data_IF_443005751455
#
_entry.id   IF_443005751455
#
_cell.length_a   1.000
_cell.length_b   1.000
_cell.length_c   1.000
_cell.angle_alpha   90.00
_cell.angle_beta   90.00
_cell.angle_gamma   90.00
#
_symmetry.space_group_name_H-M   'P 1'
#
loop_
_entity.id
_entity.type
_entity.pdbx_description
1 polymer ?
#
# COMPACT_ATOMS: atom_id res chain seq x y z
N UNK A 1 -9.48 18.53 13.39
CA UNK A 1 -10.76 18.80 12.84
C UNK A 1 -10.85 17.74 11.69
N UNK A 2 -12.24 17.01 11.55
CA UNK A 2 -12.40 15.98 10.41
C UNK A 2 -12.41 16.85 9.26
N UNK A 3 -11.82 16.58 8.31
CA UNK A 3 -12.16 16.91 7.10
C UNK A 3 -13.28 16.05 6.34
N UNK A 4 -14.37 16.46 6.13
CA UNK A 4 -15.23 16.31 5.54
C UNK A 4 -14.93 16.45 3.90
N UNK A 5 -14.70 15.42 3.18
CA UNK A 5 -14.92 15.06 1.95
C UNK A 5 -15.94 15.20 1.80
N UNK A 6 -16.03 16.30 0.22
CA UNK A 6 -17.63 16.37 -0.72
C UNK A 6 -17.50 15.43 -1.48
N UNK A 7 -16.98 14.59 -1.53
CA UNK A 7 -17.20 13.41 -2.42
C UNK A 7 -18.44 12.66 -2.06
N UNK A 8 -19.11 12.30 -3.11
CA UNK A 8 -20.41 11.92 -3.11
C UNK A 8 -20.84 10.22 -2.58
N UNK A 9 -19.42 9.72 -2.87
CA UNK A 9 -19.34 8.61 -2.27
C UNK A 9 -18.50 8.93 -1.05
N UNK A 10 -18.36 9.91 -0.25
CA UNK A 10 -17.88 9.67 0.93
C UNK A 10 -18.73 8.76 1.75
N UNK A 11 -19.81 9.02 2.30
CA UNK A 11 -20.90 8.46 2.85
C UNK A 11 -20.16 6.04 2.73
N UNK A 12 -19.85 6.27 1.83
CA UNK A 12 -19.74 4.72 1.98
C UNK A 12 -18.66 4.09 1.93
N UNK A 13 -17.41 5.18 2.83
CA UNK A 13 -16.14 4.92 2.65
C UNK A 13 -15.56 3.75 3.85
N UNK A 14 -16.86 3.22 4.67
CA UNK A 14 -16.57 2.07 5.68
C UNK A 14 -17.12 1.00 5.09
N UNK A 15 -17.08 0.64 3.13
CA UNK A 15 -17.85 -0.29 2.63
C UNK A 15 -15.97 -1.19 1.98
N UNK A 16 -15.59 -2.28 2.54
CA UNK A 16 -14.37 -2.40 2.02
C UNK A 16 -13.68 -3.05 0.51
N UNK A 17 -14.62 -2.68 -0.52
CA UNK A 17 -14.58 -1.84 -1.68
C UNK A 17 -14.92 -1.11 -2.40
N UNK A 18 -15.52 -0.43 -1.32
CA UNK A 18 -15.79 0.94 -2.09
C UNK A 18 -15.10 2.16 -1.35
N UNK A 19 -14.30 1.93 -0.43
CA UNK A 19 -13.02 2.77 0.10
C UNK A 19 -11.61 2.54 -0.81
N UNK A 20 -11.58 1.62 -1.53
CA UNK A 20 -10.64 1.65 -2.69
C UNK A 20 -11.11 1.99 -3.99
N UNK A 21 -12.53 2.20 -4.38
CA UNK A 21 -12.94 3.00 -5.58
C UNK A 21 -13.00 4.44 -5.39
N UNK A 22 -13.08 4.86 -4.06
CA UNK A 22 -12.85 6.51 -3.51
C UNK A 22 -11.18 6.42 -3.35
N UNK A 23 -10.71 5.84 -3.75
CA UNK A 23 -8.87 6.70 -3.58
C UNK A 23 -8.69 7.00 -4.95
N UNK A 24 -9.25 7.76 -5.11
CA UNK A 24 -8.89 8.74 -6.05
C UNK A 24 -7.66 9.71 -6.25
N UNK A 25 -6.75 10.70 -6.85
CA UNK A 25 -5.62 11.31 -6.37
C UNK A 25 -6.27 12.43 -5.75
N UNK A 26 -7.73 12.93 -5.55
CA UNK A 26 -7.71 13.97 -4.67
C UNK A 26 -8.62 13.63 -3.09
N UNK A 27 -9.10 11.83 -3.15
CA UNK A 27 -9.45 11.88 -2.03
C UNK A 27 -8.32 11.27 -1.19
N UNK A 28 -7.32 10.30 -1.64
CA UNK A 28 -6.15 9.76 -1.14
C UNK A 28 -5.79 10.62 0.00
N UNK A 29 -4.91 11.93 -1.06
CA UNK A 29 -4.21 13.14 0.54
C UNK A 29 -5.32 13.63 1.27
N UNK A 30 -6.77 13.76 0.93
CA UNK A 30 -7.58 13.85 1.81
C UNK A 30 -7.76 13.35 3.28
N UNK A 31 -7.60 11.72 2.76
CA UNK A 31 -8.15 10.51 3.79
C UNK A 31 -6.59 10.30 4.32
N UNK A 32 -5.35 10.49 3.86
CA UNK A 32 -4.11 10.36 4.51
C UNK A 32 -4.18 11.47 5.86
N UNK A 33 -4.37 13.04 5.55
CA UNK A 33 -4.35 13.78 6.09
C UNK A 33 -5.42 13.65 7.43
N UNK A 34 -6.53 13.29 7.32
CA UNK A 34 -7.70 13.26 7.94
C UNK A 34 -7.25 11.85 8.91
N UNK A 35 -6.36 10.55 8.37
CA UNK A 35 -6.08 9.05 9.10
C UNK A 35 -4.79 10.13 9.99
N UNK A 36 -4.12 10.74 9.57
CA UNK A 36 -3.12 11.27 10.35
C UNK A 36 -3.60 12.24 11.17
N UNK A 37 -4.49 13.08 11.17
CA UNK A 37 -5.03 13.84 12.46
C UNK A 37 -5.80 13.07 13.54
N UNK A 38 -6.07 11.85 13.22
CA UNK A 38 -6.77 11.10 13.77
C UNK A 38 -6.10 9.90 14.55
N UNK A 39 -4.93 10.40 14.65
CA UNK A 39 -3.46 9.42 15.42
C UNK A 39 -3.28 7.97 14.33
N UNK A 40 -3.84 7.62 13.30
CA UNK A 40 -3.90 6.72 12.10
C UNK A 40 -2.23 6.78 11.63
N UNK A 41 -1.45 6.29 12.02
CA UNK A 41 0.22 6.32 11.91
C UNK A 41 1.16 6.28 10.35
N UNK A 42 0.95 7.80 9.91
CA UNK A 42 2.16 8.60 9.42
C UNK A 42 3.35 7.92 9.91
N UNK A 43 3.42 8.30 11.23
CA UNK A 43 4.42 8.69 12.50
C UNK A 43 4.83 7.45 12.54
N UNK A 44 6.04 6.82 12.33
CA UNK A 44 6.42 5.32 13.14
C UNK A 44 6.42 4.41 12.05
N UNK A 45 6.89 4.30 10.82
CA UNK A 45 7.13 3.52 9.60
C UNK A 45 8.13 3.04 9.49
N UNK A 46 8.38 1.65 9.40
CA UNK A 46 9.60 0.94 9.93
C UNK A 46 10.83 1.73 8.93
N UNK A 47 12.19 1.61 9.08
CA UNK A 47 12.78 2.09 8.08
C UNK A 47 12.69 1.70 6.34
N UNK A 48 12.72 0.06 6.73
CA UNK A 48 12.71 -0.60 5.63
C UNK A 48 11.42 -2.02 5.62
N UNK A 49 10.99 -2.16 4.74
CA UNK A 49 9.55 -2.95 4.40
C UNK A 49 10.07 -3.83 3.44
N UNK A 50 9.36 -5.43 2.62
CA UNK A 50 9.67 -5.86 2.33
C UNK A 50 8.38 -6.11 1.51
N UNK A 51 8.74 -6.26 0.29
CA UNK A 51 7.98 -7.00 -0.66
C UNK A 51 8.14 -8.19 -1.29
N UNK A 52 6.84 -9.01 -1.28
CA UNK A 52 6.89 -10.57 -1.83
C UNK A 52 6.45 -10.53 -2.98
N UNK A 53 7.51 -11.20 -3.90
CA UNK A 53 7.00 -11.89 -5.09
C UNK A 53 7.42 -13.16 -5.78
N UNK A 54 7.18 -13.25 -7.00
CA UNK A 54 7.50 -14.68 -7.18
C UNK A 54 8.96 -14.94 -7.53
N UNK A 55 9.53 -15.92 -8.00
CA UNK A 55 11.06 -16.10 -8.50
C UNK A 55 11.08 -15.38 -9.86
N UNK A 56 10.20 -15.19 -10.73
CA UNK A 56 9.75 -14.23 -12.02
C UNK A 56 9.57 -12.99 -12.03
N UNK A 57 8.84 -12.64 -10.97
CA UNK A 57 8.63 -11.13 -10.29
C UNK A 57 10.30 -10.58 -10.01
N UNK A 58 10.68 -11.67 -8.78
CA UNK A 58 12.16 -10.63 -8.29
C UNK A 58 13.24 -10.90 -9.45
N UNK A 59 13.49 -11.53 -10.48
CA UNK A 59 14.21 -11.59 -11.55
C UNK A 59 13.97 -10.17 -12.39
N UNK A 60 12.75 -9.87 -12.70
CA UNK A 60 11.87 -8.71 -13.64
C UNK A 60 12.45 -7.59 -12.54
N UNK A 61 11.90 -7.51 -11.00
CA UNK A 61 12.52 -6.67 -10.53
C UNK A 61 14.48 -6.43 -10.60
N UNK A 62 14.70 -7.57 -10.57
CA UNK A 62 16.80 -7.29 -10.76
C UNK A 62 17.07 -6.95 -11.81
N UNK A 63 16.20 -6.62 -13.06
CA UNK A 63 16.55 -6.18 -14.21
C UNK A 63 16.01 -5.01 -14.56
N UNK A 64 14.80 -4.56 -13.98
CA UNK A 64 14.18 -3.42 -14.63
C UNK A 64 14.79 -2.07 -13.04
N UNK A 65 15.03 -2.90 -11.65
CA UNK A 65 15.24 -2.00 -10.81
C UNK A 65 13.64 -1.60 -10.04
N UNK A 66 12.24 -1.95 -10.40
CA UNK A 66 11.28 -1.26 -10.11
C UNK A 66 10.38 -2.23 -9.42
N UNK A 67 9.88 -1.77 -8.79
CA UNK A 67 8.74 -2.82 -8.15
C UNK A 67 7.40 -2.32 -8.57
N UNK A 68 6.51 -2.78 -9.94
CA UNK A 68 5.15 -2.30 -10.51
C UNK A 68 4.23 -2.73 -9.48
N UNK A 69 3.22 -1.33 -9.19
CA UNK A 69 1.93 -1.60 -8.71
C UNK A 69 1.28 -2.59 -8.92
N UNK A 70 0.05 -3.11 -8.03
CA UNK A 70 -0.87 -4.01 -8.54
C UNK A 70 -2.17 -3.15 -9.18
N UNK A 71 -2.30 -3.41 -10.23
CA UNK A 71 -3.63 -2.66 -10.51
C UNK A 71 -4.96 -2.98 -9.71
N UNK A 72 -5.00 -4.15 -9.30
CA UNK A 72 -5.99 -4.68 -8.35
C UNK A 72 -6.12 -5.39 -7.25
N UNK A 73 -5.65 -4.78 -6.13
CA UNK A 73 -5.03 -5.07 -4.62
C UNK A 73 -6.91 -4.96 -3.87
N UNK A 74 -6.67 -5.60 -2.45
CA UNK A 74 -7.66 -5.70 -1.93
C UNK A 74 -7.58 -3.96 -0.83
N UNK A 75 -6.73 -3.26 -0.94
CA UNK A 75 -7.53 -2.30 -0.45
C UNK A 75 -6.93 -0.94 -1.66
N UNK A 76 -6.77 -1.60 -2.62
CA UNK A 76 -7.10 -0.69 -4.12
C UNK A 76 -5.54 -0.85 -4.48
N UNK A 77 -5.29 0.07 -5.86
CA UNK A 77 -3.99 -0.28 -6.81
C UNK A 77 -2.65 0.49 -5.98
N UNK A 78 -1.61 -0.08 -5.98
CA UNK A 78 -0.65 0.24 -5.14
C UNK A 78 0.20 -1.15 -4.90
N UNK A 79 1.92 -0.87 -4.20
CA UNK A 79 3.07 -1.75 -3.92
C UNK A 79 2.46 -2.11 -2.39
N UNK A 80 2.37 -3.24 -2.38
CA UNK A 80 1.97 -3.99 -0.77
C UNK A 80 3.39 -4.72 -0.53
N UNK A 81 3.72 -4.26 1.09
CA UNK A 81 4.93 -4.57 1.65
C UNK A 81 4.43 -5.02 3.29
N UNK A 82 5.76 -5.36 3.87
CA UNK A 82 5.22 -5.94 5.10
C UNK A 82 6.57 -5.71 5.85
N UNK A 83 6.44 -5.49 7.36
CA UNK A 83 7.66 -5.03 8.09
C UNK A 83 8.48 -6.39 8.30
N UNK A 84 7.01 -7.91 9.04
CA UNK A 84 7.29 -8.25 9.55
C UNK A 84 6.93 -10.15 9.14
N UNK A 85 7.84 -11.30 8.13
CA UNK A 85 6.90 -12.10 7.51
C UNK A 85 6.28 -11.74 6.23
N UNK A 86 6.18 -13.06 5.69
CA UNK A 86 4.48 -12.87 4.64
C UNK A 86 3.66 -13.48 4.87
N UNK A 87 2.67 -12.73 5.11
CA UNK A 87 1.19 -13.24 5.76
C UNK A 87 0.38 -13.49 4.38
N UNK A 88 0.61 -14.85 4.60
CA UNK A 88 -0.60 -15.64 4.03
C UNK A 88 -1.55 -15.61 4.17
N UNK A 89 -2.28 -15.75 3.11
CA UNK A 89 -3.84 -15.20 2.86
C UNK A 89 -4.29 -13.86 3.11
N UNK A 90 -5.23 -13.85 2.07
CA UNK A 90 -5.67 -12.29 1.22
C UNK A 90 -4.50 -11.23 0.89
N UNK A 91 -3.59 -10.93 1.15
CA UNK A 91 -2.90 -10.47 0.33
C UNK A 91 -1.61 -10.72 -0.41
N UNK A 92 -1.11 -11.55 -0.12
CA UNK A 92 0.17 -12.25 -0.62
C UNK A 92 -0.03 -13.41 -1.83
N UNK A 93 0.16 -13.73 -2.80
CA UNK A 93 -0.21 -14.85 -3.55
C UNK A 93 0.55 -16.15 -3.29
N UNK A 94 0.14 -17.12 -3.11
CA UNK A 94 0.55 -18.63 -2.25
C UNK A 94 2.26 -18.73 -3.10
N UNK A 95 1.92 -18.40 -4.40
CA UNK A 95 3.24 -18.12 -5.18
C UNK A 95 4.26 -17.46 -4.63
N UNK A 96 3.84 -15.95 -4.41
CA UNK A 96 4.75 -15.12 -4.21
C UNK A 96 6.03 -15.39 -2.44
N UNK A 97 6.72 -16.23 -2.92
CA UNK A 97 7.53 -16.65 -1.91
C UNK A 97 9.05 -15.82 -1.70
N UNK A 98 9.08 -14.97 -2.50
CA UNK A 98 10.54 -14.54 -2.66
C UNK A 98 10.71 -12.97 -1.90
N UNK A 99 10.87 -12.94 -1.17
CA UNK A 99 11.28 -11.39 -0.46
C UNK A 99 12.10 -10.12 -1.16
N UNK A 100 12.04 -9.19 -0.93
CA UNK A 100 12.82 -8.22 -1.76
C UNK A 100 12.34 -7.01 -1.09
N UNK A 101 13.52 -6.84 -0.20
CA UNK A 101 13.80 -6.13 0.89
C UNK A 101 14.24 -4.18 0.14
N UNK A 102 13.45 -3.27 0.76
CA UNK A 102 13.81 -2.31 0.23
C UNK A 102 13.48 -1.25 1.10
N UNK A 103 14.19 0.26 1.31
CA UNK A 103 13.91 1.42 2.27
C UNK A 103 11.96 1.64 1.57
N UNK A 104 11.46 2.19 2.81
CA UNK A 104 10.20 2.26 3.35
C UNK A 104 9.96 3.48 1.76
N UNK A 105 9.27 3.23 0.87
CA UNK A 105 8.71 4.50 -0.21
C UNK A 105 7.89 5.72 0.47
N UNK A 106 8.64 6.65 0.26
CA UNK A 106 7.95 8.01 0.22
C UNK A 106 6.31 7.72 -0.34
N UNK A 107 5.14 8.24 0.72
CA UNK A 107 3.73 7.97 1.02
C UNK A 107 3.32 6.60 0.83
N UNK A 108 4.11 6.06 1.63
CA UNK A 108 4.03 4.67 2.14
C UNK A 108 2.69 4.75 3.35
N UNK A 109 1.85 4.10 3.55
CA UNK A 109 0.71 3.90 4.40
C UNK A 109 0.58 2.86 4.97
N UNK A 110 0.35 2.51 6.51
CA UNK A 110 0.32 1.66 7.90
C UNK A 110 -1.37 1.05 7.56
N UNK A 111 -1.77 -0.10 6.49
CA UNK A 111 -3.20 -0.28 6.43
C UNK A 111 -3.04 -1.31 7.90
N UNK A 112 -2.37 -2.53 8.08
CA UNK A 112 -2.72 -3.39 9.10
C UNK A 112 -1.31 -3.51 9.95
N UNK A 113 -1.20 -2.83 11.70
CA UNK A 113 -0.27 -2.84 12.04
C UNK A 113 0.80 -4.05 12.00
N UNK A 114 2.22 -4.00 11.83
CA UNK A 114 2.62 -4.56 11.57
C UNK A 114 2.90 -5.78 10.28
N UNK A 115 1.97 -6.37 9.72
CA UNK A 115 1.32 -7.02 8.55
C UNK A 115 1.56 -6.46 7.21
N UNK A 116 0.18 -5.44 7.09
CA UNK A 116 0.35 -4.81 5.82
C UNK A 116 0.63 -3.37 5.74
N UNK A 117 1.43 -2.99 4.72
CA UNK A 117 1.69 -1.69 4.00
C UNK A 117 1.44 -1.34 2.87
N UNK A 118 1.02 -0.07 2.14
CA UNK A 118 1.00 0.44 0.98
C UNK A 118 1.29 1.22 0.42
N UNK A 119 2.05 1.32 -0.26
CA UNK A 119 2.53 2.83 -1.41
C UNK A 119 1.12 2.67 -2.66
N UNK A 120 0.06 3.27 -2.32
CA UNK A 120 -0.88 3.63 -3.14
C UNK A 120 -0.48 4.41 -4.63
N UNK A 121 -1.43 3.67 -5.61
CA UNK A 121 -1.07 4.12 -7.11
C UNK A 121 -0.58 3.56 -8.26
N UNK A 122 -0.66 3.92 -9.38
CA UNK A 122 -0.60 3.17 -10.68
C UNK A 122 1.25 3.58 -11.06
N UNK A 123 1.84 4.14 -10.09
CA UNK A 123 3.15 4.79 -10.51
C UNK A 123 3.92 3.56 -9.64
N UNK A 124 5.32 2.95 -10.69
CA UNK A 124 6.21 1.94 -10.05
C UNK A 124 6.78 2.34 -8.83
N UNK A 125 7.28 1.77 -7.89
CA UNK A 125 8.49 1.97 -7.20
C UNK A 125 10.14 1.82 -7.61
N UNK A 126 10.83 3.09 -7.71
CA UNK A 126 12.39 2.53 -8.39
C UNK A 126 12.95 2.41 -7.02
N UNK A 127 13.53 1.39 -6.96
CA UNK A 127 14.85 0.34 -6.50
C UNK A 127 15.71 1.31 -6.43
N UNK A 128 17.07 2.14 -5.69
CA UNK A 128 17.79 2.64 -5.50
C UNK A 128 18.94 1.84 -6.02
#
# INVERSE_FOLDING_TARGET
>A
MAVKSKHPLAPLAHVPGVFAALWTPEVAPTTAITLATAGYGFATLPKNLVHFTTAKGAQGISASATINSTKFGLFGPGVYMTSTGRPINLFVRAAAKTPIYLATPSGTARIIPYLVYVRWGLKPVVLP
#
